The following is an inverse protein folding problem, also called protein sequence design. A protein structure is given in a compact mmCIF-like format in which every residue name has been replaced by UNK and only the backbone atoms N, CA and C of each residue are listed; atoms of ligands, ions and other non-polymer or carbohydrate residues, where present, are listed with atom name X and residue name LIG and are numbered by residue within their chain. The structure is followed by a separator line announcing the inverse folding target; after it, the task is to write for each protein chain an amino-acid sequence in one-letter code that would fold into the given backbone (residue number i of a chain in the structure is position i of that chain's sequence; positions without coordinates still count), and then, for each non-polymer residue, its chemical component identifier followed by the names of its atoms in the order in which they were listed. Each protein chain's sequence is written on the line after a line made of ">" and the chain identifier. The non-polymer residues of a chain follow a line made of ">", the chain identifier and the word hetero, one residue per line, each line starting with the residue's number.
data_IF_885491154741
#
_entry.id   IF_885491154741
#
_cell.length_a   1.000
_cell.length_b   1.000
_cell.length_c   1.000
_cell.angle_alpha   90.00
_cell.angle_beta   90.00
_cell.angle_gamma   90.00
#
_symmetry.space_group_name_H-M   'P 1'
#
loop_
_entity.id
_entity.type
_entity.pdbx_description
1 polymer ?
#
# COMPACT_ATOMS: atom_id res chain seq x y z
N UNK A 1 17.11 -11.65 11.57
CA UNK A 1 15.77 -10.34 11.83
C UNK A 1 14.79 -11.08 11.36
N UNK A 2 14.04 -11.23 11.86
CA UNK A 2 12.46 -11.32 11.94
C UNK A 2 11.92 -9.85 10.85
N UNK A 3 11.13 -10.30 10.15
CA UNK A 3 9.99 -9.09 9.12
C UNK A 3 9.16 -8.83 9.75
N UNK A 4 8.56 -7.85 9.99
CA UNK A 4 7.10 -7.70 10.46
C UNK A 4 6.29 -6.85 9.52
N UNK A 5 6.63 -6.33 8.66
CA UNK A 5 6.20 -5.77 7.63
C UNK A 5 6.72 -5.74 6.02
N UNK A 6 5.85 -5.77 5.48
CA UNK A 6 5.94 -6.28 3.70
C UNK A 6 7.46 -4.44 3.40
N UNK A 7 6.86 -3.65 3.72
CA UNK A 7 7.91 -2.42 3.67
C UNK A 7 9.61 -2.59 3.92
N UNK A 8 9.10 -3.47 5.22
CA UNK A 8 10.52 -3.99 5.62
C UNK A 8 11.04 -4.93 4.80
N UNK A 9 10.40 -5.74 4.36
CA UNK A 9 10.97 -6.80 3.50
C UNK A 9 11.55 -6.09 2.00
N UNK A 10 10.92 -5.36 1.64
CA UNK A 10 11.61 -4.00 0.41
C UNK A 10 12.94 -3.59 0.66
N UNK A 11 12.80 -3.00 1.96
CA UNK A 11 13.82 -2.61 2.60
C UNK A 11 15.30 -3.39 2.58
N UNK A 12 15.22 -4.69 2.86
CA UNK A 12 16.32 -5.33 3.22
C UNK A 12 16.45 -6.02 1.87
N UNK A 13 15.71 -5.92 0.97
CA UNK A 13 15.87 -6.58 -0.29
C UNK A 13 16.56 -5.34 -1.39
N UNK A 14 16.15 -3.98 -1.38
CA UNK A 14 17.03 -2.87 -1.77
C UNK A 14 18.24 -2.78 -1.21
N UNK A 15 18.72 -3.01 0.27
CA UNK A 15 20.11 -3.14 0.90
C UNK A 15 20.93 -4.64 -0.08
N UNK A 16 20.44 -5.50 -0.42
CA UNK A 16 20.79 -6.66 -0.34
C UNK A 16 21.23 -7.10 -2.26
N UNK A 17 20.38 -6.68 -2.82
CA UNK A 17 19.91 -6.66 -4.17
C UNK A 17 19.30 -5.24 -4.88
N UNK A 18 19.57 -4.55 -4.77
CA UNK A 18 19.52 -3.27 -4.97
C UNK A 18 18.89 -3.22 -6.85
N UNK A 19 19.52 -3.70 -7.58
CA UNK A 19 19.54 -3.76 -9.13
C UNK A 19 17.95 -4.69 -9.58
N UNK A 20 17.95 -5.66 -8.47
CA UNK A 20 16.86 -6.63 -9.22
C UNK A 20 15.20 -6.14 -8.84
N UNK A 21 14.53 -6.42 -9.98
CA UNK A 21 13.22 -6.33 -10.22
C UNK A 21 12.43 -6.88 -9.09
N UNK A 22 11.55 -5.40 -8.50
CA UNK A 22 10.84 -5.60 -7.42
C UNK A 22 9.61 -5.88 -8.18
N UNK A 23 8.67 -5.19 -9.03
CA UNK A 23 7.59 -5.32 -9.57
C UNK A 23 7.56 -4.66 -11.23
N UNK A 24 6.52 -5.13 -12.13
CA UNK A 24 6.46 -4.81 -13.40
C UNK A 24 5.09 -4.45 -13.27
N UNK A 25 4.64 -2.95 -13.59
CA UNK A 25 3.31 -2.59 -14.02
C UNK A 25 3.15 -2.76 -15.73
N UNK A 26 1.99 -2.44 -16.10
CA UNK A 26 2.00 -2.03 -17.47
C UNK A 26 2.58 -0.82 -18.41
N UNK A 27 3.22 0.23 -17.77
CA UNK A 27 4.03 0.86 -17.86
C UNK A 27 5.96 1.19 -17.53
N UNK A 28 6.42 0.87 -16.42
CA UNK A 28 7.41 0.47 -16.10
C UNK A 28 7.76 -0.98 -15.55
N UNK A 29 8.70 -1.44 -14.70
CA UNK A 29 9.80 -1.95 -14.50
C UNK A 29 10.42 -0.96 -13.19
N UNK A 30 10.64 -1.46 -12.03
CA UNK A 30 10.51 -1.09 -10.54
C UNK A 30 11.71 -1.95 -9.84
N UNK A 31 12.88 -1.14 -9.99
CA UNK A 31 13.99 -1.91 -8.68
C UNK A 31 13.58 -2.17 -7.42
N UNK A 32 14.19 -2.49 -6.67
CA UNK A 32 14.19 -2.89 -5.01
C UNK A 32 14.71 -1.61 -4.80
N UNK A 33 15.62 -0.97 -5.35
CA UNK A 33 16.14 0.66 -4.81
C UNK A 33 15.49 1.71 -5.43
N UNK A 34 15.00 1.33 -6.76
CA UNK A 34 14.35 2.67 -6.57
C UNK A 34 12.59 2.80 -6.29
N UNK A 35 11.86 1.27 -5.80
CA UNK A 35 10.94 1.71 -4.93
C UNK A 35 10.84 2.37 -3.70
N UNK A 36 12.39 1.54 -3.27
CA UNK A 36 12.27 2.61 -1.62
C UNK A 36 13.03 3.70 -1.91
N UNK A 37 13.62 4.10 -2.91
CA UNK A 37 13.68 5.79 -3.19
C UNK A 37 12.51 6.19 -3.15
N UNK A 38 11.49 6.07 -4.04
CA UNK A 38 9.71 6.31 -4.22
C UNK A 38 9.37 6.46 -2.62
N UNK A 39 9.33 5.83 -1.87
CA UNK A 39 8.03 4.73 -0.72
C UNK A 39 9.12 6.19 0.30
N UNK A 40 10.42 6.61 0.49
CA UNK A 40 11.14 7.52 1.29
C UNK A 40 10.58 8.79 0.90
N UNK A 41 10.56 9.10 -0.73
CA UNK A 41 10.19 10.43 -0.97
C UNK A 41 8.90 10.68 -0.25
N UNK A 42 7.88 9.99 -0.55
CA UNK A 42 6.16 9.79 -0.64
C UNK A 42 6.22 9.91 0.58
N UNK A 43 6.94 9.31 1.59
CA UNK A 43 6.75 9.03 3.50
C UNK A 43 7.35 10.56 4.00
N UNK A 44 8.25 10.65 3.47
CA UNK A 44 8.88 12.19 3.69
C UNK A 44 7.60 13.43 3.37
N UNK A 45 7.21 13.31 2.39
CA UNK A 45 5.95 14.24 1.71
C UNK A 45 4.49 13.93 2.65
N UNK A 46 4.44 12.77 3.00
CA UNK A 46 3.34 12.70 4.26
C UNK A 46 3.43 13.73 5.55
N UNK A 47 4.74 13.65 6.26
CA UNK A 47 5.05 14.23 7.42
C UNK A 47 5.10 15.67 6.98
N UNK A 48 5.99 16.00 5.48
CA UNK A 48 5.18 17.72 5.60
C UNK A 48 4.24 18.29 5.41
N UNK A 49 3.30 17.22 4.49
CA UNK A 49 2.10 17.87 4.92
C UNK A 49 1.27 17.97 5.52
N UNK A 50 2.11 17.42 7.07
CA UNK A 50 1.47 17.50 8.65
C UNK A 50 0.51 16.06 8.74
N UNK A 51 0.42 14.77 8.02
CA UNK A 51 0.12 13.50 8.22
C UNK A 51 0.90 13.19 9.20
N UNK A 52 0.13 12.31 10.48
CA UNK A 52 0.73 12.03 11.44
C UNK A 52 0.50 10.39 11.47
N UNK A 53 1.53 9.58 12.66
CA UNK A 53 1.25 8.19 12.73
C UNK A 53 -0.31 7.90 13.00
N UNK A 54 -1.25 6.67 12.63
CA UNK A 54 -2.21 7.02 12.87
C UNK A 54 -3.43 8.07 12.17
N UNK A 55 -2.88 8.44 11.61
CA UNK A 55 -3.99 8.88 10.29
C UNK A 55 -4.40 8.00 9.22
N UNK A 56 -5.13 8.29 8.69
CA UNK A 56 -5.85 7.72 7.57
C UNK A 56 -5.48 8.07 6.04
N UNK A 57 -5.21 7.39 5.36
CA UNK A 57 -4.99 7.71 3.90
C UNK A 57 -6.14 6.90 3.11
N UNK A 58 -7.21 7.01 2.41
CA UNK A 58 -7.90 6.66 1.56
C UNK A 58 -7.41 6.67 0.22
N UNK A 59 -7.31 5.21 -0.26
CA UNK A 59 -6.92 5.43 -1.64
C UNK A 59 -7.56 4.63 -2.80
N UNK A 60 -8.29 5.19 -3.86
CA UNK A 60 -8.85 4.18 -5.00
C UNK A 60 -7.75 3.46 -5.58
N UNK A 61 -7.93 1.80 -5.47
CA UNK A 61 -7.23 0.99 -6.16
C UNK A 61 -6.70 1.01 -7.57
N UNK A 62 -5.75 1.31 -7.93
CA UNK A 62 -4.77 1.63 -9.43
C UNK A 62 -4.17 0.18 -9.63
N UNK A 63 -4.23 -0.02 -10.73
CA UNK A 63 -3.74 -1.74 -10.91
C UNK A 63 -1.73 -1.66 -11.65
N UNK A 64 -1.26 -0.17 -11.00
CA UNK A 64 -0.49 0.29 -11.16
C UNK A 64 0.89 0.20 -10.04
N UNK A 65 2.19 0.72 -10.32
CA UNK A 65 2.86 0.48 -9.11
C UNK A 65 3.12 2.00 -8.10
N UNK A 66 2.16 3.37 -8.46
CA UNK A 66 1.72 4.30 -7.81
C UNK A 66 0.91 3.95 -6.78
N UNK A 67 -0.16 3.19 -6.60
CA UNK A 67 -0.65 2.08 -5.56
C UNK A 67 -0.27 1.46 -4.59
N UNK A 68 1.36 0.73 -4.83
CA UNK A 68 1.84 -0.20 -4.19
C UNK A 68 2.83 0.63 -3.15
N UNK A 69 3.35 1.66 -4.29
CA UNK A 69 4.41 2.65 -3.68
C UNK A 69 3.73 3.15 -2.70
N UNK A 70 2.64 3.67 -2.68
CA UNK A 70 1.79 4.62 -1.88
C UNK A 70 1.67 3.88 -0.46
N UNK A 71 1.05 2.73 -0.60
CA UNK A 71 0.70 2.01 0.22
C UNK A 71 2.00 1.34 1.06
N UNK A 72 3.27 1.23 0.71
CA UNK A 72 4.33 0.87 1.33
C UNK A 72 4.89 2.48 2.30
N UNK A 73 4.64 3.69 1.50
CA UNK A 73 4.67 5.03 1.62
C UNK A 73 4.19 4.85 3.22
N UNK A 74 3.07 4.50 3.62
CA UNK A 74 1.63 4.70 4.37
C UNK A 74 2.61 3.81 5.53
N UNK A 75 2.78 2.32 5.57
CA UNK A 75 3.75 1.60 6.51
C UNK A 75 4.63 2.55 6.84
N UNK A 76 5.63 3.28 6.09
CA UNK A 76 6.76 3.74 6.75
C UNK A 76 6.42 4.94 7.30
N UNK A 77 5.26 5.85 7.38
CA UNK A 77 4.99 7.12 7.73
C UNK A 77 4.22 6.67 9.16
N UNK A 78 3.84 5.65 9.16
CA UNK A 78 3.01 4.88 10.12
C UNK A 78 1.44 5.47 9.76
N UNK A 79 1.26 5.52 9.02
CA UNK A 79 -0.55 6.04 7.96
C UNK A 79 -1.26 5.32 8.23
N UNK A 80 -2.56 4.92 8.55
CA UNK A 80 -3.21 3.69 8.20
C UNK A 80 -4.00 3.99 6.71
N UNK A 81 -3.21 2.67 5.77
CA UNK A 81 -3.88 3.28 4.65
C UNK A 81 -5.37 2.41 4.27
N UNK A 82 -6.14 3.26 3.56
CA UNK A 82 -7.88 2.62 3.29
C UNK A 82 -8.04 2.45 1.63
N UNK A 83 -7.70 1.34 1.41
CA UNK A 83 -8.42 0.73 -0.18
C UNK A 83 -9.36 0.76 -0.46
N UNK A 84 -9.60 1.47 -1.48
CA UNK A 84 -11.37 1.64 -2.15
C UNK A 84 -11.37 1.02 -3.06
N UNK A 85 -11.86 0.35 -3.91
CA UNK A 85 -12.46 0.22 -5.36
C UNK A 85 -12.46 1.28 -6.27
N UNK A 86 -11.76 0.58 -7.47
CA UNK A 86 -11.78 1.69 -8.50
C UNK A 86 -13.04 2.08 -9.11
N UNK A 87 -13.34 3.39 -9.14
CA UNK A 87 -14.63 4.27 -9.20
C UNK A 87 -15.66 3.62 -8.57
N UNK A 88 -15.45 3.48 -7.55
CA UNK A 88 -16.60 3.58 -6.26
C UNK A 88 -17.71 4.57 -5.98
N UNK A 89 -18.58 3.93 -5.70
CA UNK A 89 -19.71 5.10 -5.73
C UNK A 89 -19.38 6.05 -4.76
N UNK A 90 -19.84 7.48 -5.09
CA UNK A 90 -19.61 8.51 -3.94
C UNK A 90 -19.84 8.67 -2.42
N UNK A 91 -21.30 7.67 -2.54
CA UNK A 91 -22.17 7.40 -1.62
C UNK A 91 -21.26 6.49 -0.35
N UNK A 92 -20.71 6.02 -1.25
CA UNK A 92 -19.48 4.51 0.02
C UNK A 92 -18.62 5.30 -0.04
N UNK A 93 -17.82 6.47 -0.94
CA UNK A 93 -16.55 6.75 -0.11
C UNK A 93 -16.50 8.00 0.71
N UNK A 94 -17.74 8.39 0.64
CA UNK A 94 -17.92 9.32 2.34
C UNK A 94 -18.25 9.03 3.14
N UNK A 95 -19.11 7.96 3.17
CA UNK A 95 -19.35 6.93 4.37
C UNK A 95 -17.87 6.10 4.71
N UNK A 96 -16.76 6.14 4.12
CA UNK A 96 -15.59 5.29 4.79
C UNK A 96 -14.84 6.43 5.21
N UNK A 97 -14.79 7.68 4.38
CA UNK A 97 -14.40 8.87 4.74
C UNK A 97 -14.49 9.51 5.96
N UNK A 98 -16.22 9.81 6.35
CA UNK A 98 -16.53 9.89 7.42
C UNK A 98 -15.98 8.47 8.53
N UNK A 99 -16.06 7.71 8.27
CA UNK A 99 -16.23 6.33 9.51
C UNK A 99 -14.63 6.13 9.42
N UNK A 100 -13.74 6.61 8.94
CA UNK A 100 -12.06 6.55 9.51
C UNK A 100 -11.67 7.80 9.71
N UNK A 101 -12.25 9.22 9.32
CA UNK A 101 -11.68 10.44 9.50
C UNK A 101 -10.74 10.40 8.54
N UNK A 102 -10.62 9.74 7.32
CA UNK A 102 -9.43 10.00 6.71
C UNK A 102 -8.76 11.55 6.22
N UNK A 103 -7.76 11.60 6.37
CA UNK A 103 -6.95 13.25 6.04
C UNK A 103 -6.70 13.54 5.05
N UNK A 104 -6.84 12.26 4.00
CA UNK A 104 -6.26 12.46 2.04
C UNK A 104 -7.25 11.25 1.51
N UNK A 105 -7.72 11.77 0.53
CA UNK A 105 -8.08 10.92 -0.59
C UNK A 105 -7.06 11.12 -1.44
N UNK A 106 -6.37 9.80 -2.01
CA UNK A 106 -5.85 9.40 -3.12
C UNK A 106 -7.17 9.00 -4.44
N UNK A 107 -7.18 9.47 -5.39
CA UNK A 107 -7.98 9.17 -6.52
C UNK A 107 -7.68 9.56 -7.72
N UNK A 108 -7.95 8.89 -9.03
CA UNK A 108 -8.03 9.10 -10.12
C UNK A 108 -9.78 9.82 -10.71
N UNK A 109 -10.84 9.50 -9.54
CA UNK A 109 -12.07 9.51 -9.90
C UNK A 109 -12.18 11.04 -9.27
N UNK A 110 -12.79 11.96 -9.99
CA UNK A 110 -13.27 13.13 -9.02
C UNK A 110 -14.84 12.84 -8.63
N UNK A 111 -14.75 13.30 -7.29
CA UNK A 111 -15.51 13.11 -6.00
C UNK A 111 -16.19 14.37 -6.11
N UNK A 112 -17.41 15.00 -6.04
CA UNK A 112 -17.85 16.10 -5.94
C UNK A 112 -18.67 16.12 -4.38
N UNK A 113 -18.02 17.11 -4.01
CA UNK A 113 -18.65 17.30 -2.70
C UNK A 113 -17.98 16.19 -0.78
N UNK A 114 -16.85 16.29 -1.67
CA UNK A 114 -16.12 15.18 -0.44
C UNK A 114 -15.64 16.28 0.55
N UNK A 115 -15.50 16.55 1.54
CA UNK A 115 -15.09 17.23 2.68
C UNK A 115 -14.00 17.01 2.91
N UNK A 116 -12.69 15.95 2.34
CA UNK A 116 -11.36 15.78 2.16
C UNK A 116 -10.56 16.30 1.45
N UNK A 117 -9.36 16.32 1.68
CA UNK A 117 -8.20 16.77 0.76
C UNK A 117 -7.80 15.65 -0.02
N UNK A 118 -8.05 15.81 -1.45
CA UNK A 118 -8.43 15.20 -2.71
C UNK A 118 -7.39 15.57 -3.76
N UNK A 119 -6.71 14.45 -4.09
CA UNK A 119 -5.44 14.60 -5.12
C UNK A 119 -4.59 13.27 -5.70
N UNK A 120 -4.85 13.20 -7.05
CA UNK A 120 -4.48 12.38 -7.67
C UNK A 120 -2.88 11.52 -7.58
N UNK A 121 -2.37 10.44 -7.96
CA UNK A 121 -2.05 9.88 -7.67
C UNK A 121 -0.03 10.70 -8.54
N UNK A 122 -0.71 11.00 -9.56
CA UNK A 122 0.34 12.09 -10.87
C UNK A 122 0.85 12.93 -9.56
N UNK A 123 -0.27 14.05 -9.22
CA UNK A 123 -0.33 14.78 -8.37
C UNK A 123 0.70 15.07 -7.27
N UNK A 124 0.51 14.21 -6.21
CA UNK A 124 1.14 13.31 -5.40
C UNK A 124 2.73 13.27 -5.11
N UNK A 125 2.73 11.90 -6.05
CA UNK A 125 3.88 11.71 -7.01
C UNK A 125 5.09 13.16 -7.02
N UNK A 126 4.69 13.75 -7.87
CA UNK A 126 4.86 15.20 -8.43
C UNK A 126 5.35 16.10 -7.03
N UNK A 127 4.41 16.23 -6.38
CA UNK A 127 4.48 17.14 -5.25
C UNK A 127 5.69 16.54 -4.01
N UNK A 128 5.94 15.19 -3.97
CA UNK A 128 6.74 14.59 -3.27
C UNK A 128 8.27 14.75 -3.88
N UNK A 129 8.49 14.88 -5.27
CA UNK A 129 9.79 14.73 -5.42
C UNK A 129 9.63 16.41 -5.93
N UNK A 130 9.12 17.21 -5.21
CA UNK A 130 9.70 18.99 -5.37
C UNK A 130 9.97 19.27 -3.66
N UNK A 131 9.60 18.33 -3.25
CA UNK A 131 9.84 18.16 -1.70
C UNK A 131 10.88 18.20 -1.08
N UNK A 132 12.05 19.39 -1.03
CA UNK A 132 13.54 19.10 -0.72
C UNK A 132 12.99 19.06 0.91
N UNK A 133 13.18 17.67 1.57
CA UNK A 133 13.67 17.76 3.25
C UNK A 133 14.16 17.26 3.12
N UNK A 134 14.85 17.21 4.54
CA UNK A 134 15.84 16.37 5.48
C UNK A 134 15.15 15.06 5.57
N UNK A 135 15.62 13.58 5.34
CA UNK A 135 15.01 12.71 5.51
C UNK A 135 14.05 12.45 6.94
N UNK A 136 13.24 12.14 7.01
CA UNK A 136 12.53 12.18 8.21
C UNK A 136 13.01 10.92 9.03
N UNK A 137 13.13 10.85 10.20
CA UNK A 137 13.13 9.90 10.75
C UNK A 137 12.22 8.48 10.82
N UNK A 138 11.90 7.80 9.82
CA UNK A 138 11.28 6.62 9.52
C UNK A 138 11.45 5.78 9.93
N UNK A 139 10.48 5.22 11.26
CA UNK A 139 11.12 3.85 11.92
C UNK A 139 10.08 2.94 10.73
N UNK A 140 11.06 1.67 10.77
CA UNK A 140 9.86 0.78 10.37
C UNK A 140 8.30 0.18 11.46
N UNK A 141 6.93 0.16 11.47
CA UNK A 141 6.56 -0.36 12.06
C UNK A 141 6.11 -1.12 12.90
N UNK A 142 5.63 -1.32 14.52
CA UNK A 142 5.20 -2.41 15.17
C UNK A 142 4.86 -3.32 14.18
N UNK A 143 4.39 -4.59 14.67
CA UNK A 143 4.03 -5.66 13.97
C UNK A 143 2.45 -5.63 14.77
N UNK A 144 2.44 -5.04 15.72
CA UNK A 144 0.84 -4.56 15.56
C UNK A 144 -0.04 -3.79 15.65
N UNK A 145 0.94 -2.64 15.18
CA UNK A 145 0.42 -1.40 14.70
C UNK A 145 -0.38 -1.69 13.33
N UNK A 146 -1.37 -1.22 13.41
CA UNK A 146 -2.70 -0.84 12.05
C UNK A 146 -1.85 -0.65 10.74
N UNK A 147 -1.87 -1.23 9.66
CA UNK A 147 -1.58 -1.15 8.41
C UNK A 147 -2.49 -0.98 7.73
N UNK A 148 -3.42 -1.72 7.60
CA UNK A 148 -4.70 -1.40 6.37
C UNK A 148 -6.02 -1.25 7.43
N UNK A 149 -7.49 -0.88 6.77
CA UNK A 149 -8.55 -1.38 7.12
C UNK A 149 -9.09 -1.53 5.95
N UNK A 150 -9.53 -2.65 5.45
CA UNK A 150 -10.25 -3.10 4.70
C UNK A 150 -11.48 -3.41 4.95
N UNK A 151 -12.25 -2.43 3.71
CA UNK A 151 -13.79 -2.16 3.54
C UNK A 151 -14.61 -3.74 2.77
N UNK A 152 -15.08 -4.41 3.26
CA UNK A 152 -16.08 -5.55 3.18
C UNK A 152 -17.42 -5.22 2.27
N UNK A 153 -17.91 -5.55 0.81
CA UNK A 153 -18.93 -5.41 1.03
C UNK A 153 -20.02 -6.56 2.27
N UNK A 154 -20.63 -6.48 2.89
CA UNK A 154 -21.33 -7.46 4.13
C UNK A 154 -22.67 -7.77 3.18
N UNK A 155 -23.47 -8.95 3.94
CA UNK A 155 -24.52 -9.61 3.17
C UNK A 155 -25.33 -8.97 3.94
N UNK A 156 -25.54 -7.81 4.63
CA UNK A 156 -25.93 -6.61 5.17
C UNK A 156 -26.53 -5.26 4.70
N UNK A 157 -25.81 -5.16 3.25
CA UNK A 157 -25.78 -4.35 2.24
C UNK A 157 -25.15 -2.87 3.23
N UNK A 158 -24.32 -2.93 3.96
CA UNK A 158 -23.38 -2.08 5.08
C UNK A 158 -21.79 -2.55 4.62
N UNK A 159 -20.89 -1.54 4.54
CA UNK A 159 -19.80 -2.05 4.44
C UNK A 159 -19.05 -2.51 5.67
N UNK A 160 -18.11 -2.94 6.20
CA UNK A 160 -17.47 -3.22 7.15
C UNK A 160 -16.19 -2.92 7.05
N UNK A 161 -15.81 -2.14 8.08
CA UNK A 161 -13.92 -2.11 8.03
C UNK A 161 -13.36 -3.26 8.61
N UNK A 162 -13.05 -3.85 7.95
CA UNK A 162 -11.74 -4.68 9.12
C UNK A 162 -10.42 -3.91 9.16
N UNK A 163 -9.33 -4.51 10.11
CA UNK A 163 -8.70 -3.54 10.87
C UNK A 163 -7.67 -4.83 10.83
N UNK A 164 -6.35 -4.38 9.92
CA UNK A 164 -5.55 -5.31 9.75
C UNK A 164 -3.92 -5.20 10.07
N UNK A 165 -3.26 -5.43 11.04
CA UNK A 165 -1.86 -5.52 11.30
C UNK A 165 -0.91 -6.15 10.24
N UNK A 166 0.17 -4.91 10.26
CA UNK A 166 1.93 -5.63 9.93
C UNK A 166 1.37 -7.01 10.13
N UNK A 167 1.69 -7.28 10.99
CA UNK A 167 1.98 -8.87 11.15
C UNK A 167 1.10 -9.52 10.45
N UNK A 168 -0.27 -9.00 10.44
CA UNK A 168 -1.10 -9.82 9.38
C UNK A 168 -1.17 -10.19 8.01
N UNK A 169 -0.59 -8.84 7.90
CA UNK A 169 -0.49 -8.88 6.14
C UNK A 169 1.09 -9.49 5.69
N UNK A 170 1.89 -9.76 6.56
CA UNK A 170 3.41 -10.50 6.16
C UNK A 170 2.59 -12.14 6.59
N UNK A 171 1.85 -12.66 7.36
CA UNK A 171 1.57 -13.83 8.10
C UNK A 171 0.36 -14.00 6.51
N UNK A 172 -0.18 -12.82 5.90
CA UNK A 172 -1.33 -13.29 4.67
C UNK A 172 0.03 -13.25 3.11
N UNK A 173 0.82 -12.79 3.21
CA UNK A 173 1.82 -12.99 1.74
C UNK A 173 2.62 -13.90 1.95
N UNK A 174 3.33 -14.92 3.65
CA UNK A 174 3.65 -15.78 3.49
C UNK A 174 2.98 -16.91 3.17
N UNK A 175 1.61 -17.23 3.49
CA UNK A 175 0.68 -17.99 3.15
C UNK A 175 0.28 -18.36 1.97
N UNK A 176 0.51 -16.94 0.96
CA UNK A 176 0.36 -17.12 -0.27
C UNK A 176 2.08 -17.59 -1.46
N UNK A 177 2.98 -17.31 -0.81
CA UNK A 177 3.77 -17.87 -1.31
C UNK A 177 3.93 -19.16 -1.11
N UNK A 178 3.56 -19.33 0.07
CA UNK A 178 3.39 -21.68 0.43
C UNK A 178 2.66 -22.30 -1.00
N UNK A 179 1.11 -21.44 -0.50
CA UNK A 179 0.40 -22.05 -1.73
C UNK A 179 0.69 -22.31 -3.07
N UNK A 180 1.53 -21.00 -3.71
CA UNK A 180 2.26 -20.96 -4.72
C UNK A 180 3.06 -21.95 -5.24
N UNK A 181 3.87 -21.92 -4.29
CA UNK A 181 5.08 -23.06 -4.35
C UNK A 181 4.78 -24.29 -4.91
N UNK A 182 3.30 -24.65 -3.37
CA UNK A 182 2.51 -26.09 -3.85
C UNK A 182 1.70 -26.21 -5.14
N UNK A 183 1.52 -25.45 -4.79
CA UNK A 183 0.80 -25.43 -6.62
C UNK A 183 1.63 -25.88 -7.74
N UNK A 184 3.16 -24.90 -8.05
CA UNK A 184 3.98 -24.94 -8.93
C UNK A 184 4.20 -26.88 -8.50
N UNK A 185 5.21 -27.35 -7.62
CA UNK A 185 5.42 -28.08 -7.37
C UNK A 185 4.29 -29.24 -7.72
N UNK A 186 3.44 -29.01 -7.55
CA UNK A 186 2.28 -30.56 -8.13
C UNK A 186 2.30 -30.25 -9.45
N UNK A 187 1.87 -29.19 -10.56
CA UNK A 187 2.25 -29.01 -11.57
C UNK A 187 3.26 -29.94 -12.53
N UNK A 188 4.60 -29.49 -12.18
CA UNK A 188 5.49 -30.10 -12.61
C UNK A 188 5.30 -31.54 -12.57
N UNK A 189 5.28 -32.15 -11.56
CA UNK A 189 5.23 -33.63 -11.30
C UNK A 189 3.55 -34.17 -12.05
N UNK A 190 3.12 -33.58 -12.47
CA UNK A 190 2.11 -33.94 -13.54
C UNK A 190 2.69 -34.25 -14.60
N UNK A 191 3.42 -33.50 -15.19
CA UNK A 191 3.94 -33.50 -16.59
C UNK A 191 5.45 -34.15 -16.87
N UNK A 192 5.98 -34.98 -15.73
CA UNK A 192 6.65 -35.59 -15.60
C UNK A 192 6.30 -36.91 -15.43
N UNK A 193 5.43 -37.16 -15.02
CA UNK A 193 4.63 -38.68 -15.25
C UNK A 193 3.99 -39.44 -16.85
N UNK A 194 4.15 -38.49 -17.89
CA UNK A 194 3.07 -38.63 -19.03
C UNK A 194 4.40 -38.94 -20.19
N UNK A 195 5.64 -39.53 -20.20
CA UNK A 195 6.60 -39.88 -20.52
C UNK A 195 7.33 -41.00 -20.55
#
# INVERSE_FOLDING_TARGET
>A
MEVYSIVQSVAKHAERTPDKVCFIDTRSTYTYSQVMELVLQLANYFHTTGLKKGDRLVAECSQDGAFLICDLACEIAGIIFVPIEKKAKPESVREILQETQAKLLVSKTEYDGIGTFMVTYADLFASAQESVSDMCDCSFPAPDDVAEILYTTGTTGKSKGVVISHRANVALAENIMYGVETVSYTHLRAHETLS
#
